data_IF_054232199799
#
_entry.id   IF_054232199799
#
_cell.length_a   1.000
_cell.length_b   1.000
_cell.length_c   1.000
_cell.angle_alpha   90.00
_cell.angle_beta   90.00
_cell.angle_gamma   90.00
#
_symmetry.space_group_name_H-M   'P 1'
#
loop_
_entity.id
_entity.type
_entity.pdbx_description
1 polymer ?
#
# COMPACT_ATOMS: atom_id res chain seq x y z
N UNK A 1 -14.10 -17.62 -24.77
CA UNK A 1 -12.86 -17.74 -25.14
C UNK A 1 -11.81 -15.95 -24.25
N UNK A 2 -10.87 -16.86 -23.53
CA UNK A 2 -9.79 -15.70 -22.87
C UNK A 2 -10.11 -14.44 -22.18
N UNK A 3 -10.51 -14.65 -20.87
CA UNK A 3 -10.29 -13.76 -20.22
C UNK A 3 -9.42 -13.56 -19.58
N UNK A 4 -8.26 -14.61 -19.91
CA UNK A 4 -7.23 -14.61 -19.35
C UNK A 4 -6.50 -13.36 -19.71
N UNK A 5 -6.09 -13.37 -21.22
CA UNK A 5 -5.42 -11.70 -21.75
C UNK A 5 -6.03 -10.54 -20.75
N UNK A 6 -7.21 -10.50 -20.98
CA UNK A 6 -7.38 -9.07 -20.05
C UNK A 6 -7.20 -8.78 -18.94
N UNK A 7 -7.20 -9.93 -17.83
CA UNK A 7 -6.62 -9.82 -16.27
C UNK A 7 -5.11 -10.00 -16.34
N UNK A 8 -4.34 -10.39 -17.60
CA UNK A 8 -3.05 -10.24 -17.34
C UNK A 8 -2.47 -8.87 -17.52
N UNK A 9 -3.40 -8.13 -18.26
CA UNK A 9 -2.84 -6.76 -18.70
C UNK A 9 -2.98 -5.74 -17.75
N UNK A 10 -3.99 -5.44 -17.30
CA UNK A 10 -4.45 -4.92 -16.26
C UNK A 10 -3.38 -5.30 -14.84
N UNK A 11 -3.05 -6.27 -14.81
CA UNK A 11 -2.62 -6.74 -13.40
C UNK A 11 -0.82 -6.34 -13.72
N UNK A 12 -0.68 -6.24 -14.99
CA UNK A 12 0.87 -5.60 -15.35
C UNK A 12 0.69 -4.17 -14.96
N UNK A 13 -0.01 -3.13 -15.46
CA UNK A 13 -0.30 -2.29 -14.86
C UNK A 13 -0.27 -1.84 -13.44
N UNK A 14 -1.42 -2.50 -13.16
CA UNK A 14 -1.65 -2.44 -11.00
C UNK A 14 -0.06 -2.71 -10.83
N UNK A 15 0.88 -3.93 -11.47
CA UNK A 15 1.90 -3.93 -10.63
C UNK A 15 3.06 -2.67 -11.20
N UNK A 16 3.15 -1.97 -12.19
CA UNK A 16 4.07 -1.01 -12.56
C UNK A 16 3.88 0.14 -11.50
N UNK A 17 2.05 0.62 -11.34
CA UNK A 17 2.08 1.59 -10.69
C UNK A 17 2.12 0.94 -8.99
N UNK A 18 2.47 0.14 -8.87
CA UNK A 18 2.53 0.06 -7.18
C UNK A 18 3.82 0.08 -7.06
N UNK A 19 4.95 -0.29 -8.36
CA UNK A 19 6.94 -0.67 -8.35
C UNK A 19 7.07 1.43 -8.53
N UNK A 20 6.78 2.08 -9.15
CA UNK A 20 7.21 2.77 -9.94
C UNK A 20 6.35 4.25 -9.12
N UNK A 21 4.74 4.08 -8.74
CA UNK A 21 4.40 5.08 -7.70
C UNK A 21 4.35 5.08 -6.55
N UNK A 22 3.58 3.84 -6.13
CA UNK A 22 3.20 3.61 -4.94
C UNK A 22 4.38 3.09 -3.34
N UNK A 23 4.74 2.41 -4.03
CA UNK A 23 5.80 1.63 -3.67
C UNK A 23 6.97 2.60 -3.02
N UNK A 24 7.85 3.72 -3.53
CA UNK A 24 8.30 5.14 -3.23
C UNK A 24 8.19 5.55 -2.24
N UNK A 25 7.08 5.78 -2.67
CA UNK A 25 5.99 6.85 -1.76
C UNK A 25 6.02 6.45 -0.63
N UNK A 26 5.62 5.03 -0.21
CA UNK A 26 5.49 4.48 0.99
C UNK A 26 6.83 4.42 1.41
N UNK A 27 7.74 3.77 0.69
CA UNK A 27 8.97 3.93 1.75
C UNK A 27 9.48 5.04 2.42
N UNK A 28 9.37 5.78 1.46
CA UNK A 28 9.93 7.62 1.96
C UNK A 28 8.37 7.83 3.46
N UNK A 29 7.68 7.73 3.64
CA UNK A 29 7.04 7.66 3.96
C UNK A 29 6.94 7.28 5.70
N UNK A 30 7.94 5.70 5.40
CA UNK A 30 8.01 4.53 6.39
C UNK A 30 9.12 5.15 7.42
N UNK A 31 10.10 5.98 6.25
CA UNK A 31 11.47 6.77 6.82
C UNK A 31 11.11 7.39 7.57
N UNK A 32 10.49 8.69 7.23
CA UNK A 32 9.63 9.60 7.98
C UNK A 32 9.10 9.23 9.51
N UNK A 33 8.09 8.29 9.16
CA UNK A 33 7.54 8.08 11.05
C UNK A 33 8.67 6.87 11.73
N UNK A 34 9.42 6.07 11.18
CA UNK A 34 10.68 5.83 12.04
C UNK A 34 11.22 6.89 12.58
N UNK A 35 11.53 7.83 11.86
CA UNK A 35 12.13 8.74 12.72
C UNK A 35 11.54 10.15 13.57
N UNK A 36 10.22 9.43 13.57
CA UNK A 36 9.03 10.29 14.75
C UNK A 36 7.86 11.32 14.53
N UNK A 37 8.27 11.47 12.77
CA UNK A 37 7.31 12.09 12.23
C UNK A 37 5.81 11.78 12.21
N UNK A 38 5.32 13.14 12.46
CA UNK A 38 3.47 12.63 12.39
C UNK A 38 2.91 12.54 11.23
N UNK A 39 1.88 12.00 10.76
CA UNK A 39 1.61 11.95 9.45
C UNK A 39 0.79 13.22 9.30
N UNK A 40 0.88 14.31 7.67
CA UNK A 40 0.34 15.07 7.73
C UNK A 40 -1.04 14.59 6.96
N UNK A 41 -2.28 15.82 6.72
CA UNK A 41 -3.13 15.16 6.08
C UNK A 41 -3.09 14.60 4.81
N UNK A 42 -2.49 15.33 3.97
CA UNK A 42 -1.72 14.85 2.58
C UNK A 42 -1.02 13.26 2.67
N UNK A 43 -0.62 12.59 3.72
CA UNK A 43 -0.09 11.17 3.96
C UNK A 43 -1.35 10.43 3.96
N UNK A 44 -2.40 11.19 5.12
CA UNK A 44 -3.59 10.39 5.79
C UNK A 44 -3.82 9.71 4.53
N UNK A 45 -4.45 10.98 3.26
CA UNK A 45 -5.60 11.37 2.24
C UNK A 45 -5.09 9.47 1.38
N UNK A 46 -3.20 10.16 1.11
CA UNK A 46 -2.78 9.17 0.39
C UNK A 46 -2.56 7.40 0.90
N UNK A 47 -3.14 7.15 2.34
CA UNK A 47 -2.92 5.87 2.67
C UNK A 47 -4.53 5.99 2.55
N UNK A 48 -5.46 6.51 2.86
CA UNK A 48 -7.06 6.05 2.73
C UNK A 48 -6.91 5.56 1.16
N UNK A 49 -7.06 6.29 0.16
CA UNK A 49 -6.74 5.51 -1.00
C UNK A 49 -6.20 4.43 -1.41
N UNK A 50 -4.98 4.37 -1.12
CA UNK A 50 -3.91 3.36 -1.07
C UNK A 50 -4.84 1.64 -0.71
N UNK A 51 -5.32 2.11 0.62
CA UNK A 51 -6.45 0.77 1.29
C UNK A 51 -7.56 0.88 0.24
N UNK A 52 -8.34 1.95 0.05
CA UNK A 52 -9.42 2.04 -1.10
C UNK A 52 -9.18 0.87 -2.38
N UNK A 53 -8.01 1.09 -3.49
CA UNK A 53 -7.83 0.69 -4.31
C UNK A 53 -7.37 -1.13 -3.85
N UNK A 54 -6.64 -1.47 -2.97
CA UNK A 54 -6.19 -2.66 -2.19
C UNK A 54 -7.47 -3.13 -2.46
N UNK A 55 -8.52 -2.64 -1.71
CA UNK A 55 -10.03 -3.28 -0.83
C UNK A 55 -10.48 -3.56 -2.93
N UNK A 56 -10.40 -3.15 -3.97
CA UNK A 56 -10.76 -3.19 -5.36
C UNK A 56 -10.22 -4.46 -6.43
N UNK A 57 -8.82 -4.18 -5.71
CA UNK A 57 -7.73 -5.26 -6.15
C UNK A 57 -8.05 -6.56 -5.45
N UNK A 58 -8.16 -6.74 -4.54
CA UNK A 58 -8.06 -7.74 -3.64
C UNK A 58 -8.96 -9.43 -4.53
N UNK A 59 -9.93 -9.41 -5.17
CA UNK A 59 -10.30 -10.09 -5.72
C UNK A 59 -9.84 -10.71 -6.76
N UNK A 60 -9.25 -10.11 -7.35
CA UNK A 60 -8.39 -10.44 -8.50
C UNK A 60 -6.92 -10.97 -8.05
N UNK A 61 -6.78 -10.72 -6.70
CA UNK A 61 -5.33 -11.15 -5.86
C UNK A 61 -5.49 -12.68 -5.41
N UNK A 62 -6.98 -13.01 -5.32
CA UNK A 62 -7.64 -14.11 -4.54
C UNK A 62 -7.69 -15.13 -5.75
N UNK A 63 -7.75 -15.13 -7.29
CA UNK A 63 -7.98 -15.70 -8.31
C UNK A 63 -6.58 -15.96 -8.62
N UNK A 64 -5.52 -15.68 -8.29
CA UNK A 64 -4.11 -15.41 -8.63
C UNK A 64 -3.30 -15.80 -7.46
N UNK A 65 -2.79 -16.68 -7.07
CA UNK A 65 -2.05 -17.10 -6.20
C UNK A 65 -0.95 -16.78 -6.24
N UNK A 66 0.16 -16.42 -7.67
CA UNK A 66 1.15 -15.71 -7.73
C UNK A 66 1.29 -14.41 -6.73
N UNK A 67 0.45 -13.35 -6.70
CA UNK A 67 0.21 -12.24 -6.21
C UNK A 67 0.10 -12.07 -5.19
N UNK A 68 -0.07 -13.03 -4.04
CA UNK A 68 -0.69 -13.22 -2.96
C UNK A 68 0.35 -13.16 -1.73
N UNK A 69 2.16 -13.42 -2.44
CA UNK A 69 3.05 -13.48 -1.52
C UNK A 69 3.63 -11.46 -1.57
N UNK A 70 3.41 -11.26 -2.68
CA UNK A 70 3.60 -9.78 -2.99
C UNK A 70 2.87 -8.63 -2.32
N UNK A 71 1.35 -8.75 -2.10
CA UNK A 71 0.32 -8.52 -1.79
C UNK A 71 0.44 -8.38 0.14
N UNK A 72 1.08 -9.85 0.23
CA UNK A 72 1.36 -9.81 2.09
C UNK A 72 2.15 -9.25 2.50
N UNK A 73 3.36 -8.80 1.81
CA UNK A 73 4.69 -7.76 1.76
C UNK A 73 4.25 -6.37 2.05
N UNK A 74 3.15 -5.40 0.76
CA UNK A 74 2.95 -4.81 0.64
C UNK A 74 1.91 -4.01 1.76
N UNK A 75 0.95 -5.14 2.29
CA UNK A 75 0.11 -4.97 3.31
C UNK A 75 1.06 -4.63 4.64
N UNK A 76 2.01 -5.36 4.84
CA UNK A 76 2.78 -5.42 6.06
C UNK A 76 3.00 -4.23 6.23
N UNK A 77 3.94 -3.51 5.07
CA UNK A 77 4.79 -2.29 5.01
C UNK A 77 3.92 -1.23 5.78
N UNK A 78 2.16 -1.25 4.75
CA UNK A 78 1.47 -0.49 5.23
C UNK A 78 0.71 -0.61 6.83
N UNK A 79 0.85 -1.91 7.58
CA UNK A 79 0.68 -2.10 8.63
C UNK A 79 1.31 -0.94 9.45
N UNK A 80 3.03 -1.58 9.46
CA UNK A 80 4.04 -0.66 10.09
C UNK A 80 4.58 0.39 9.57
N UNK A 81 3.90 1.49 8.97
CA UNK A 81 3.32 2.47 8.47
C UNK A 81 2.21 3.30 9.47
N UNK A 82 1.50 2.69 9.73
CA UNK A 82 0.36 3.08 9.89
C UNK A 82 0.60 2.87 12.15
N UNK A 83 1.19 2.09 12.26
CA UNK A 83 0.95 1.50 13.52
C UNK A 83 2.36 2.98 14.11
N UNK A 84 3.55 2.88 13.36
CA UNK A 84 4.42 3.42 14.26
C UNK A 84 3.41 4.92 13.95
N UNK A 85 3.24 5.47 12.37
CA UNK A 85 2.29 7.04 12.40
C UNK A 85 1.40 7.12 13.72
N UNK A 86 0.64 5.85 14.10
CA UNK A 86 -0.37 6.21 15.56
C UNK A 86 0.74 6.08 16.83
N UNK A 87 1.69 5.86 16.95
CA UNK A 87 2.79 5.77 17.99
C UNK A 87 3.50 7.12 17.74
N UNK A 88 3.83 7.72 16.89
CA UNK A 88 4.18 9.34 17.24
C UNK A 88 3.00 10.11 17.15
N UNK A 89 1.68 9.83 16.87
CA UNK A 89 0.57 10.84 17.37
C UNK A 89 0.67 10.72 18.49
N UNK A 90 0.37 9.53 19.42
CA UNK A 90 -0.01 9.50 20.58
C UNK A 90 1.61 10.38 21.34
N UNK A 91 2.48 10.27 21.14
CA UNK A 91 3.94 10.90 21.96
C UNK A 91 3.89 12.27 21.81
N UNK A 92 2.95 12.91 20.86
CA UNK A 92 2.88 14.17 20.70
C UNK A 92 1.98 14.66 21.61
N UNK A 93 0.69 14.41 22.13
CA UNK A 93 -0.15 14.41 22.35
C UNK A 93 0.32 13.94 24.39
N UNK A 94 1.42 13.50 24.80
CA UNK A 94 1.77 13.37 26.08
C UNK A 94 2.62 14.65 26.23
#
# INVERSE_FOLDING_TARGET
MSNSSHDSGLATVLLERLEQQRLPRALKLKERVDQGEVLAPYDIAFLAEVFADARDVMPLVNKNPQYQDLVARVMHLYKEITEKALENEQNRKA
#
